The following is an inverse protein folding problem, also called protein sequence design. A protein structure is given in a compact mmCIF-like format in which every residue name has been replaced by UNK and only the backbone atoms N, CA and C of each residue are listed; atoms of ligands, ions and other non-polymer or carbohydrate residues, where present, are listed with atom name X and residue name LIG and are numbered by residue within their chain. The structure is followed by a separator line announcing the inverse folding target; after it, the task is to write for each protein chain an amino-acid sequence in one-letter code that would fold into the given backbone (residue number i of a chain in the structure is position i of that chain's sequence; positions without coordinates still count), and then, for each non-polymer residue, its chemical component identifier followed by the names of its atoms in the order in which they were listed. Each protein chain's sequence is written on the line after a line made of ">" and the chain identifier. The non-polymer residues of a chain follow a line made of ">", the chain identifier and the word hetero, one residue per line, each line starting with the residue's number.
data_IF_495708312459
#
_entry.id   IF_495708312459
#
_cell.length_a   1.000
_cell.length_b   1.000
_cell.length_c   1.000
_cell.angle_alpha   90.00
_cell.angle_beta   90.00
_cell.angle_gamma   90.00
#
_symmetry.space_group_name_H-M   'P 1'
#
loop_
_entity.id
_entity.type
_entity.pdbx_description
1 polymer ?
#
# COMPACT_ATOMS: atom_id res chain seq x y z
N UNK A 1 -74.94 54.45 49.68
CA UNK A 1 -74.15 52.58 49.06
C UNK A 1 -72.61 53.24 48.88
N UNK A 2 -71.83 51.70 49.51
CA UNK A 2 -70.35 52.14 49.39
C UNK A 2 -69.34 52.42 48.14
N UNK A 3 -68.74 53.48 47.98
CA UNK A 3 -67.57 53.39 47.24
C UNK A 3 -66.53 52.85 47.12
N UNK A 4 -66.20 51.57 46.46
CA UNK A 4 -65.65 50.63 46.36
C UNK A 4 -63.72 50.84 45.56
N UNK A 5 -63.14 51.95 45.83
CA UNK A 5 -62.19 52.33 44.95
C UNK A 5 -60.74 50.77 45.13
N UNK A 6 -60.57 49.77 44.26
CA UNK A 6 -59.30 49.15 44.34
C UNK A 6 -58.52 49.53 43.20
N UNK A 7 -57.15 49.77 43.90
CA UNK A 7 -56.59 49.97 42.39
C UNK A 7 -55.41 48.37 42.75
N UNK A 8 -55.17 47.77 41.56
CA UNK A 8 -54.15 47.15 41.11
C UNK A 8 -52.86 47.18 40.19
N UNK A 9 -52.23 47.53 41.06
CA UNK A 9 -50.39 47.41 39.98
C UNK A 9 -50.26 47.03 38.61
N UNK A 10 -49.88 48.08 37.81
CA UNK A 10 -49.20 47.66 36.63
C UNK A 10 -47.98 46.71 36.23
N UNK A 11 -47.93 45.91 35.70
CA UNK A 11 -46.97 44.91 35.54
C UNK A 11 -46.75 45.08 33.97
N UNK A 12 -45.36 45.58 33.62
CA UNK A 12 -44.35 45.21 32.71
C UNK A 12 -44.27 44.24 31.80
N UNK A 13 -44.66 43.62 31.20
CA UNK A 13 -44.55 42.37 30.46
C UNK A 13 -43.49 43.66 28.89
N UNK A 14 -42.45 43.19 29.00
CA UNK A 14 -41.16 43.46 28.16
C UNK A 14 -41.44 42.25 27.55
N UNK A 15 -41.74 41.78 26.46
CA UNK A 15 -42.02 40.87 25.30
C UNK A 15 -40.59 41.53 24.24
N UNK A 16 -39.72 40.40 24.96
CA UNK A 16 -38.07 40.54 24.02
C UNK A 16 -38.73 40.17 22.51
N UNK A 17 -38.30 41.31 21.38
CA UNK A 17 -38.82 40.90 20.25
C UNK A 17 -37.50 40.81 19.61
N UNK A 18 -36.41 40.32 20.17
CA UNK A 18 -35.39 39.75 19.10
C UNK A 18 -34.38 38.44 19.12
N UNK A 19 -36.08 37.43 19.20
CA UNK A 19 -35.46 36.06 19.48
C UNK A 19 -35.96 35.08 18.07
N UNK A 20 -36.57 36.03 17.12
CA UNK A 20 -37.08 35.40 15.78
C UNK A 20 -36.28 35.79 14.88
N UNK A 21 -35.66 37.30 14.70
CA UNK A 21 -34.83 37.72 13.75
C UNK A 21 -33.54 36.87 13.65
N UNK A 22 -32.55 36.65 14.90
CA UNK A 22 -31.41 36.55 14.98
C UNK A 22 -31.65 34.91 14.37
N UNK A 23 -32.73 34.24 14.70
CA UNK A 23 -32.60 32.35 14.50
C UNK A 23 -32.86 32.56 12.85
N UNK A 24 -33.60 33.38 12.00
CA UNK A 24 -33.77 33.66 10.84
C UNK A 24 -32.54 33.84 9.84
N UNK A 25 -31.62 34.82 10.56
CA UNK A 25 -30.52 35.11 10.04
C UNK A 25 -29.44 34.30 10.10
N UNK A 26 -29.71 33.13 10.94
CA UNK A 26 -28.50 31.98 11.41
C UNK A 26 -29.15 30.84 10.53
N UNK A 27 -30.08 30.54 10.01
CA UNK A 27 -30.72 29.68 9.20
C UNK A 27 -30.55 30.42 7.96
N UNK A 28 -31.01 31.37 7.38
CA UNK A 28 -30.33 31.57 5.83
C UNK A 28 -28.78 31.71 5.89
N UNK A 29 -28.21 32.08 6.80
CA UNK A 29 -26.61 31.69 6.66
C UNK A 29 -25.87 30.70 6.81
N UNK A 30 -26.96 29.56 7.62
CA UNK A 30 -26.96 28.15 7.06
C UNK A 30 -27.00 27.24 5.84
N UNK A 31 -28.28 28.37 5.13
CA UNK A 31 -28.42 27.38 3.76
C UNK A 31 -27.64 28.28 2.83
N UNK A 32 -26.79 29.50 3.03
CA UNK A 32 -26.18 30.05 2.38
C UNK A 32 -24.86 29.40 2.36
N UNK A 33 -24.19 28.91 3.32
CA UNK A 33 -23.00 27.82 3.52
C UNK A 33 -23.54 26.38 3.33
N UNK A 34 -24.47 25.56 2.90
CA UNK A 34 -25.08 24.39 2.67
C UNK A 34 -24.90 24.52 0.77
N UNK A 35 -25.48 25.80 0.09
CA UNK A 35 -25.57 25.87 -0.86
C UNK A 35 -24.26 26.33 -1.45
N UNK A 36 -23.28 27.34 -1.09
CA UNK A 36 -21.62 27.43 -1.53
C UNK A 36 -21.17 26.01 -0.73
N UNK A 37 -21.45 24.98 -0.43
CA UNK A 37 -19.92 23.90 -0.45
C UNK A 37 -20.01 23.58 -1.90
N UNK A 38 -18.75 23.53 -2.35
CA UNK A 38 -18.22 22.62 -3.67
C UNK A 38 -18.87 21.54 -3.66
N UNK A 39 -20.08 20.94 -3.63
CA UNK A 39 -19.80 19.40 -3.95
C UNK A 39 -18.82 19.00 -4.90
N UNK A 40 -17.40 18.77 -4.33
CA UNK A 40 -16.46 18.14 -5.30
C UNK A 40 -16.37 17.02 -5.58
N UNK A 41 -17.66 16.42 -6.75
CA UNK A 41 -17.38 14.70 -7.03
C UNK A 41 -15.89 14.70 -7.33
N UNK A 42 -15.22 14.35 -6.56
CA UNK A 42 -14.12 13.45 -6.88
C UNK A 42 -14.81 12.30 -7.93
N UNK A 43 -14.61 12.68 -9.06
CA UNK A 43 -14.75 11.26 -9.82
C UNK A 43 -13.47 10.69 -9.76
N UNK A 44 -13.66 9.53 -8.58
CA UNK A 44 -13.15 8.07 -8.58
C UNK A 44 -13.52 7.60 -9.75
N UNK A 45 -12.33 7.96 -10.80
CA UNK A 45 -12.52 7.10 -12.00
C UNK A 45 -12.30 5.57 -11.69
N UNK A 46 -12.77 5.00 -12.11
CA UNK A 46 -13.26 3.61 -11.88
C UNK A 46 -12.18 2.58 -12.30
N UNK A 47 -12.39 1.57 -12.15
CA UNK A 47 -11.01 0.39 -13.24
C UNK A 47 -11.62 0.68 -14.40
N UNK A 48 -10.78 0.70 -15.39
CA UNK A 48 -10.72 0.12 -16.87
C UNK A 48 -10.51 -0.93 -17.07
N UNK A 49 -11.04 -1.95 -17.85
CA UNK A 49 -11.32 -2.66 -18.19
C UNK A 49 -9.81 -3.00 -19.37
N UNK A 50 -9.18 -3.63 -19.40
CA UNK A 50 -8.06 -4.12 -20.94
C UNK A 50 -8.57 -5.70 -20.98
N UNK A 51 -8.78 -5.74 -23.01
CA UNK A 51 -8.99 -7.01 -22.90
C UNK A 51 -7.95 -6.89 -24.42
N UNK A 52 -7.13 -8.29 -24.34
CA UNK A 52 -5.97 -7.98 -25.22
C UNK A 52 -5.53 -9.54 -25.86
N UNK A 53 -4.79 -9.45 -26.76
CA UNK A 53 -4.18 -10.16 -27.13
C UNK A 53 -2.25 -10.48 -26.96
N UNK A 54 -1.89 -11.56 -26.43
CA UNK A 54 -0.42 -11.15 -26.94
C UNK A 54 0.11 -12.39 -27.66
N UNK A 55 0.73 -11.41 -28.53
CA UNK A 55 1.60 -12.06 -29.78
C UNK A 55 3.48 -12.05 -29.28
N UNK A 56 3.98 -13.12 -30.22
CA UNK A 56 5.14 -13.10 -30.46
C UNK A 56 5.45 -12.33 -31.82
N UNK A 57 6.38 -11.35 -31.24
CA UNK A 57 6.90 -10.42 -32.65
C UNK A 57 7.35 -10.82 -33.99
N UNK A 58 8.20 -12.03 -33.69
CA UNK A 58 8.65 -12.79 -34.70
C UNK A 58 7.82 -13.68 -35.65
N UNK A 59 7.34 -14.48 -35.07
CA UNK A 59 6.31 -15.42 -35.59
C UNK A 59 5.22 -14.83 -35.75
N UNK A 60 4.52 -13.80 -35.13
CA UNK A 60 3.35 -13.28 -35.33
C UNK A 60 2.30 -14.08 -34.78
N UNK A 61 2.48 -15.36 -33.59
CA UNK A 61 1.66 -16.45 -33.33
C UNK A 61 1.29 -15.92 -31.83
N UNK A 62 -0.18 -15.89 -31.55
CA UNK A 62 -0.45 -16.14 -29.81
C UNK A 62 0.11 -16.81 -29.44
N UNK A 63 0.43 -15.98 -27.96
CA UNK A 63 1.16 -16.48 -27.22
C UNK A 63 0.38 -17.23 -25.94
N UNK A 64 0.18 -18.19 -25.74
CA UNK A 64 -0.49 -18.91 -24.26
C UNK A 64 0.11 -18.81 -22.78
N UNK A 65 -0.27 -18.70 -21.96
CA UNK A 65 0.55 -18.51 -20.52
C UNK A 65 1.75 -17.83 -20.49
N UNK A 66 0.86 -16.52 -20.79
CA UNK A 66 1.70 -15.01 -20.26
C UNK A 66 1.30 -14.64 -18.85
N UNK A 67 2.31 -14.45 -18.15
CA UNK A 67 1.92 -14.06 -16.71
C UNK A 67 1.99 -12.19 -17.13
N UNK A 68 0.63 -11.70 -16.30
CA UNK A 68 0.73 -10.43 -15.83
C UNK A 68 0.64 -10.26 -14.55
N UNK A 69 2.04 -8.65 -13.88
CA UNK A 69 1.89 -8.50 -13.11
C UNK A 69 1.74 -7.15 -12.89
N UNK A 70 0.61 -6.80 -11.72
CA UNK A 70 -0.32 -5.16 -11.76
C UNK A 70 0.70 -4.73 -10.43
N UNK A 71 0.98 -3.37 -10.19
CA UNK A 71 1.37 -3.10 -9.15
C UNK A 71 2.77 -4.24 -7.87
N UNK A 72 3.20 -5.29 -9.05
CA UNK A 72 3.72 -5.52 -8.23
C UNK A 72 3.05 -7.11 -8.02
N UNK A 73 1.93 -7.40 -8.03
CA UNK A 73 0.74 -8.29 -7.62
C UNK A 73 0.81 -9.53 -8.46
N UNK A 74 0.76 -10.60 -8.80
CA UNK A 74 0.47 -11.11 -9.54
C UNK A 74 -0.65 -11.44 -10.16
N UNK A 75 -1.27 -11.12 -10.78
CA UNK A 75 -3.01 -11.02 -11.44
C UNK A 75 -3.49 -11.73 -12.12
N UNK A 76 -2.68 -12.00 -13.05
CA UNK A 76 -3.26 -13.56 -14.20
C UNK A 76 -2.03 -14.15 -14.82
N UNK A 77 -2.89 -14.76 -15.50
CA UNK A 77 -2.20 -15.67 -17.24
C UNK A 77 -3.05 -15.53 -18.20
N UNK A 78 -2.64 -15.61 -19.22
CA UNK A 78 -3.24 -15.93 -20.84
C UNK A 78 -4.37 -17.07 -20.85
N UNK A 79 -5.00 -17.06 -21.62
CA UNK A 79 -5.87 -18.32 -21.96
C UNK A 79 -5.21 -19.15 -22.91
N UNK A 80 -4.97 -20.24 -23.50
CA UNK A 80 -4.62 -21.22 -24.61
C UNK A 80 -4.42 -20.66 -25.83
N UNK A 81 -5.68 -19.30 -26.12
CA UNK A 81 -5.30 -18.42 -27.53
C UNK A 81 -4.48 -17.31 -27.42
N UNK A 82 -3.97 -16.99 -26.10
CA UNK A 82 -3.37 -16.17 -25.56
C UNK A 82 -3.65 -14.43 -25.46
N UNK A 83 -4.85 -14.89 -25.27
CA UNK A 83 -5.92 -13.86 -24.64
C UNK A 83 -5.54 -13.11 -23.09
N UNK A 84 -6.15 -12.05 -22.65
CA UNK A 84 -5.93 -11.91 -21.59
C UNK A 84 -7.06 -10.71 -21.23
N UNK A 85 -7.30 -10.38 -19.67
CA UNK A 85 -8.71 -9.71 -19.26
C UNK A 85 -8.40 -8.81 -17.66
N UNK A 86 -8.09 -8.08 -17.89
CA UNK A 86 -7.74 -7.17 -16.33
C UNK A 86 -8.34 -6.05 -16.11
N UNK A 87 -9.16 -6.04 -15.04
CA UNK A 87 -8.52 -4.09 -14.76
C UNK A 87 -7.55 -4.14 -13.94
N UNK A 88 -7.34 -2.40 -14.40
CA UNK A 88 -6.02 -1.87 -14.09
C UNK A 88 -6.93 0.39 -14.08
N UNK A 89 -6.05 0.67 -13.12
CA UNK A 89 -6.36 1.73 -12.98
C UNK A 89 -5.14 2.90 -13.31
N UNK A 90 -5.87 3.86 -14.03
CA UNK A 90 -4.57 5.60 -14.02
C UNK A 90 -3.12 5.00 -13.48
N UNK A 91 -2.11 5.24 -13.91
CA UNK A 91 -0.67 5.51 -13.26
C UNK A 91 -0.69 3.81 -13.25
N UNK A 92 -1.01 2.79 -13.47
CA UNK A 92 -0.63 1.35 -12.66
C UNK A 92 0.05 0.85 -14.22
N UNK A 93 1.03 0.03 -13.58
CA UNK A 93 1.96 -0.41 -14.21
C UNK A 93 1.83 -2.06 -14.55
N UNK A 94 1.80 -2.47 -15.58
CA UNK A 94 1.29 -3.79 -16.50
C UNK A 94 2.74 -4.52 -16.72
N UNK A 95 3.36 -5.59 -16.16
CA UNK A 95 4.02 -6.21 -16.92
C UNK A 95 3.69 -7.26 -17.27
N UNK A 96 4.55 -7.98 -18.36
CA UNK A 96 3.98 -8.80 -18.91
C UNK A 96 5.41 -9.79 -18.89
N UNK A 97 5.31 -11.09 -18.69
CA UNK A 97 6.42 -11.80 -18.71
C UNK A 97 6.13 -13.41 -19.37
N UNK A 98 7.22 -13.53 -20.00
CA UNK A 98 7.10 -15.05 -20.48
C UNK A 98 8.33 -15.96 -20.44
N UNK A 99 8.54 -16.89 -20.08
CA UNK A 99 10.01 -17.55 -20.25
C UNK A 99 10.51 -17.51 -21.56
N UNK A 100 11.82 -17.30 -21.85
CA UNK A 100 12.54 -16.95 -23.69
C UNK A 100 12.09 -16.03 -23.79
N UNK A 101 11.29 -14.72 -23.43
CA UNK A 101 10.79 -13.39 -23.72
C UNK A 101 11.33 -12.26 -23.00
N UNK A 102 11.77 -10.53 -23.63
CA UNK A 102 11.56 -9.66 -22.79
C UNK A 102 10.17 -9.65 -22.31
N UNK A 103 10.68 -9.41 -20.82
CA UNK A 103 9.34 -8.10 -20.30
C UNK A 103 8.81 -6.89 -20.64
N UNK A 104 7.91 -7.27 -21.13
CA UNK A 104 7.15 -5.55 -21.45
C UNK A 104 6.50 -4.72 -20.64
N UNK A 105 6.76 -3.83 -20.43
CA UNK A 105 5.93 -3.24 -19.47
C UNK A 105 5.22 -1.83 -19.88
N UNK A 106 3.95 -1.91 -20.04
CA UNK A 106 2.72 -0.61 -20.12
C UNK A 106 2.08 -0.35 -19.26
N UNK A 107 2.62 0.98 -19.47
CA UNK A 107 2.04 1.89 -18.45
C UNK A 107 0.15 2.15 -19.15
N UNK A 108 -0.57 2.56 -18.16
CA UNK A 108 -1.68 2.72 -17.95
C UNK A 108 -1.93 4.48 -17.91
N UNK A 109 -2.44 5.28 -19.20
CA UNK A 109 -2.02 6.45 -19.29
C UNK A 109 -3.50 7.25 -18.69
N UNK A 110 -3.23 8.42 -18.05
CA UNK A 110 -4.45 9.38 -17.86
C UNK A 110 -5.38 9.71 -18.65
N UNK A 111 -4.53 10.04 -20.11
CA UNK A 111 -5.88 10.04 -21.64
C UNK A 111 -6.95 9.34 -21.65
N UNK A 112 -6.72 7.90 -21.02
CA UNK A 112 -7.16 6.98 -21.26
C UNK A 112 -9.05 7.27 -20.69
N UNK A 113 -9.87 7.41 -21.32
CA UNK A 113 -11.43 7.70 -21.06
C UNK A 113 -12.36 6.78 -21.02
N UNK A 114 -12.13 5.79 -22.04
CA UNK A 114 -13.03 4.69 -22.04
C UNK A 114 -12.99 3.77 -20.68
N UNK A 115 -14.03 3.05 -20.52
CA UNK A 115 -14.04 2.03 -19.30
C UNK A 115 -13.88 0.51 -20.38
N UNK A 116 -13.58 0.34 -21.07
CA UNK A 116 -12.94 -0.90 -22.24
C UNK A 116 -11.65 -0.60 -23.01
N UNK A 117 -10.84 -1.43 -22.93
CA UNK A 117 -9.53 -0.90 -23.96
C UNK A 117 -9.42 -2.59 -24.76
N UNK A 118 -8.87 -2.40 -26.00
CA UNK A 118 -8.61 -3.74 -26.53
C UNK A 118 -7.30 -3.75 -26.73
N UNK A 119 -6.46 -4.49 -26.63
CA UNK A 119 -5.14 -4.08 -26.78
C UNK A 119 -4.39 -5.04 -27.24
N UNK A 120 -3.20 -5.24 -28.47
CA UNK A 120 -1.99 -5.93 -28.80
C UNK A 120 -0.99 -5.98 -28.20
N UNK A 121 -0.80 -6.84 -27.35
CA UNK A 121 0.94 -7.07 -27.05
C UNK A 121 1.58 -7.88 -27.99
N UNK A 122 3.08 -7.12 -28.63
CA UNK A 122 3.83 -8.09 -28.83
C UNK A 122 5.25 -8.28 -27.74
N UNK A 123 5.53 -9.43 -27.57
CA UNK A 123 6.92 -9.79 -26.84
C UNK A 123 7.95 -9.91 -27.59
N UNK A 124 9.03 -9.96 -27.79
CA UNK A 124 10.21 -10.47 -28.59
C UNK A 124 10.86 -10.92 -27.68
N UNK A 125 10.95 -12.42 -28.51
CA UNK A 125 12.15 -13.22 -27.97
C UNK A 125 13.50 -12.89 -27.14
N UNK A 126 13.46 -13.16 -25.96
CA UNK A 126 15.35 -13.21 -25.91
C UNK A 126 15.79 -14.14 -25.22
N UNK A 127 16.76 -14.23 -25.76
CA UNK A 127 17.40 -15.99 -26.10
C UNK A 127 18.21 -15.88 -25.18
N UNK A 128 17.81 -16.03 -23.68
CA UNK A 128 19.26 -16.52 -22.35
C UNK A 128 19.48 -17.75 -22.73
N UNK A 129 20.50 -17.52 -22.95
CA UNK A 129 21.42 -18.85 -23.36
C UNK A 129 21.70 -19.21 -21.75
N UNK A 130 21.42 -20.14 -21.28
CA UNK A 130 21.55 -20.96 -19.92
C UNK A 130 22.92 -21.77 -19.96
N UNK A 131 24.14 -21.01 -19.11
CA UNK A 131 25.66 -21.81 -19.06
C UNK A 131 24.93 -23.46 -18.46
N UNK A 132 25.57 -25.25 -19.31
CA UNK A 132 25.59 -25.79 -18.35
C UNK A 132 26.46 -25.62 -17.09
N UNK A 133 25.49 -26.28 -16.08
CA UNK A 133 26.82 -25.71 -15.01
C UNK A 133 27.04 -27.66 -14.57
N UNK A 134 28.48 -27.71 -14.99
CA UNK A 134 29.06 -28.91 -14.77
C UNK A 134 29.73 -29.07 -13.22
N UNK A 135 28.47 -30.19 -12.38
CA UNK A 135 28.68 -30.34 -11.44
C UNK A 135 30.06 -31.44 -10.92
N UNK A 136 31.06 -31.48 -10.70
CA UNK A 136 32.04 -32.72 -10.41
C UNK A 136 32.05 -32.89 -8.76
N UNK A 137 31.90 -34.40 -9.07
CA UNK A 137 32.20 -34.43 -7.54
C UNK A 137 33.49 -34.59 -6.72
N UNK A 138 33.60 -33.73 -5.43
CA UNK A 138 34.97 -33.86 -4.93
C UNK A 138 35.01 -34.90 -4.35
N UNK A 139 36.33 -35.50 -4.70
CA UNK A 139 36.85 -36.92 -3.80
C UNK A 139 37.98 -36.43 -3.24
N UNK A 140 37.69 -35.79 -1.96
CA UNK A 140 38.62 -34.87 -1.18
C UNK A 140 38.50 -35.83 0.05
N UNK A 141 39.51 -36.24 0.55
CA UNK A 141 39.82 -37.06 1.79
C UNK A 141 39.24 -35.82 3.18
N UNK A 142 38.02 -35.98 3.33
CA UNK A 142 37.52 -35.21 4.27
C UNK A 142 38.44 -35.05 6.18
N UNK A 143 38.88 -35.94 6.49
CA UNK A 143 40.07 -35.64 7.45
C UNK A 143 40.86 -34.57 7.54
N UNK A 144 41.38 -34.54 5.54
CA UNK A 144 42.57 -33.40 5.89
C UNK A 144 41.71 -31.59 5.96
N UNK A 145 40.63 -32.06 5.15
CA UNK A 145 40.39 -30.67 5.83
C UNK A 145 39.34 -30.20 6.42
N UNK A 146 38.74 -31.38 7.34
CA UNK A 146 38.72 -30.95 8.80
C UNK A 146 40.06 -30.76 9.82
N UNK A 147 40.93 -30.97 9.63
CA UNK A 147 42.24 -31.16 10.44
C UNK A 147 42.76 -29.50 9.53
N UNK A 148 42.59 -29.01 8.29
CA UNK A 148 42.94 -27.37 8.33
C UNK A 148 42.10 -26.88 8.64
N UNK A 149 40.54 -26.95 8.88
CA UNK A 149 39.96 -26.13 9.31
C UNK A 149 39.82 -26.03 10.77
N UNK A 150 40.27 -24.29 10.84
CA UNK A 150 40.70 -23.13 12.19
C UNK A 150 39.31 -23.69 13.43
N UNK A 151 39.58 -24.39 14.44
CA UNK A 151 38.26 -23.88 15.57
C UNK A 151 37.44 -23.25 15.16
N UNK A 152 36.17 -23.16 15.28
CA UNK A 152 35.75 -22.06 15.64
C UNK A 152 35.47 -21.32 16.73
N UNK A 153 35.02 -20.25 17.19
CA UNK A 153 35.17 -19.57 18.20
C UNK A 153 34.33 -20.21 19.36
N UNK A 154 35.07 -20.30 20.25
CA UNK A 154 34.34 -21.01 21.53
C UNK A 154 32.88 -20.63 21.99
N UNK A 155 31.98 -20.85 22.65
CA UNK A 155 30.70 -20.72 23.11
C UNK A 155 31.14 -19.04 24.14
N UNK A 156 32.42 -19.44 24.97
CA UNK A 156 32.64 -18.81 25.95
C UNK A 156 33.16 -17.23 25.25
N UNK A 157 34.25 -17.56 23.80
CA UNK A 157 34.11 -16.26 23.19
C UNK A 157 33.48 -15.56 22.24
N UNK A 158 32.81 -16.31 22.04
CA UNK A 158 30.92 -15.80 21.67
C UNK A 158 30.28 -14.64 22.67
N UNK A 159 30.37 -15.38 24.11
CA UNK A 159 29.66 -14.91 24.98
C UNK A 159 30.56 -13.82 25.65
N UNK A 160 31.75 -13.87 25.30
CA UNK A 160 32.62 -12.62 25.67
C UNK A 160 32.43 -11.61 24.90
N UNK A 161 32.48 -11.58 23.31
CA UNK A 161 32.03 -10.90 22.07
C UNK A 161 31.02 -9.85 22.48
N UNK A 162 29.70 -10.79 22.64
CA UNK A 162 28.89 -10.40 22.51
C UNK A 162 28.85 -9.10 23.77
N UNK A 163 29.44 -9.27 25.12
CA UNK A 163 29.19 -9.09 26.32
C UNK A 163 30.02 -7.18 26.05
N UNK A 164 31.47 -7.82 25.62
CA UNK A 164 31.93 -6.58 25.16
C UNK A 164 31.45 -5.55 23.81
N UNK A 165 30.73 -6.41 22.93
CA UNK A 165 30.17 -5.18 22.09
C UNK A 165 28.58 -4.37 22.51
N UNK A 166 28.38 -5.02 23.60
CA UNK A 166 27.14 -4.27 24.51
C UNK A 166 27.80 -3.38 25.42
N UNK A 167 28.56 -3.36 26.22
CA UNK A 167 29.58 -2.24 26.61
C UNK A 167 30.07 -1.31 26.39
N UNK A 168 30.66 -1.67 24.84
CA UNK A 168 31.30 -0.50 23.84
C UNK A 168 29.97 0.24 23.57
N UNK A 169 29.31 -0.42 22.54
CA UNK A 169 27.26 0.22 22.57
C UNK A 169 27.51 1.49 23.36
N UNK A 170 27.07 0.91 24.79
CA UNK A 170 26.76 1.35 26.52
C UNK A 170 27.52 2.74 26.33
N UNK A 171 28.36 2.96 25.83
CA UNK A 171 29.83 3.56 26.33
C UNK A 171 29.35 4.67 24.98
N UNK A 172 29.47 4.32 23.98
CA UNK A 172 29.50 5.19 22.60
C UNK A 172 27.95 5.79 23.09
N UNK A 173 27.06 5.11 23.03
CA UNK A 173 25.93 6.17 22.90
C UNK A 173 25.22 7.02 24.06
N UNK A 174 25.84 6.59 24.80
CA UNK A 174 25.62 7.18 26.29
C UNK A 174 27.10 8.30 26.46
N UNK A 175 26.97 8.99 26.25
CA UNK A 175 28.40 10.31 26.53
C UNK A 175 27.80 10.57 27.85
N UNK A 176 28.98 10.39 28.36
CA UNK A 176 29.06 10.96 30.45
C UNK A 176 28.32 12.58 30.42
N UNK A 177 27.08 12.65 30.39
CA UNK A 177 26.38 13.66 30.76
C UNK A 177 27.02 13.89 32.05
N UNK A 178 28.60 15.05 32.11
CA UNK A 178 29.05 15.50 33.57
C UNK A 178 28.78 16.65 34.41
N UNK A 179 27.91 15.83 35.22
CA UNK A 179 26.68 16.39 36.19
C UNK A 179 27.25 16.44 37.54
N UNK A 180 26.37 16.71 38.38
CA UNK A 180 27.00 16.39 39.98
C UNK A 180 26.28 14.65 39.59
N UNK A 181 27.40 13.65 40.69
CA UNK A 181 27.54 12.30 40.97
C UNK A 181 26.53 12.04 41.06
N UNK A 182 25.43 13.05 42.56
CA UNK A 182 23.95 12.49 42.98
C UNK A 182 23.09 12.40 42.26
N UNK A 183 23.13 13.17 40.94
CA UNK A 183 21.83 13.25 39.70
C UNK A 183 22.27 12.04 38.99
N UNK A 184 23.21 11.75 38.43
CA UNK A 184 23.49 10.27 37.77
C UNK A 184 23.39 9.30 38.67
N UNK A 185 23.44 8.76 39.80
CA UNK A 185 23.10 7.90 40.76
C UNK A 185 21.82 7.68 40.69
N UNK A 186 20.66 8.55 40.58
CA UNK A 186 19.50 8.96 40.81
C UNK A 186 18.99 8.17 39.50
N UNK A 187 19.62 9.22 38.50
CA UNK A 187 18.98 8.94 37.24
C UNK A 187 18.95 7.18 36.38
N UNK A 188 20.23 6.59 37.09
CA UNK A 188 20.74 4.83 36.69
C UNK A 188 19.42 4.18 37.86
N UNK A 189 19.60 4.80 39.46
CA UNK A 189 18.17 4.38 40.10
C UNK A 189 16.80 4.27 39.42
N UNK A 190 16.80 5.29 38.94
CA UNK A 190 14.96 4.98 38.62
C UNK A 190 15.20 4.49 36.99
N UNK A 191 16.19 4.50 36.39
CA UNK A 191 16.08 3.96 34.69
C UNK A 191 16.43 2.01 35.40
N UNK A 192 16.73 1.76 36.51
CA UNK A 192 17.10 0.03 36.67
C UNK A 192 15.70 -0.06 37.79
N UNK A 193 14.31 0.93 38.26
CA UNK A 193 13.41 0.53 38.76
C UNK A 193 12.46 0.42 37.58
N UNK A 194 12.57 1.41 36.41
CA UNK A 194 11.56 1.25 35.69
C UNK A 194 11.48 0.34 34.70
N UNK A 195 13.33 -0.57 34.51
CA UNK A 195 13.06 -1.68 33.97
C UNK A 195 12.58 -2.85 34.39
N UNK A 196 12.58 -2.80 36.27
CA UNK A 196 12.07 -4.21 36.98
C UNK A 196 10.77 -3.93 36.79
N UNK A 197 10.13 -2.53 37.12
CA UNK A 197 8.45 -2.75 37.06
C UNK A 197 7.83 -3.25 35.25
N UNK A 198 8.50 -3.05 34.48
CA UNK A 198 8.67 -2.96 33.00
C UNK A 198 8.63 -4.48 32.57
N UNK A 199 9.10 -5.59 33.33
CA UNK A 199 10.16 -6.56 33.18
C UNK A 199 8.12 -7.48 33.46
N UNK A 200 8.13 -8.11 32.50
CA UNK A 200 6.81 -8.99 32.12
C UNK A 200 5.30 -8.24 31.99
N UNK A 201 5.84 -6.63 31.66
CA UNK A 201 4.80 -5.72 31.27
C UNK A 201 5.11 -5.27 29.91
N UNK A 202 4.35 -4.58 29.41
CA UNK A 202 4.67 -3.32 27.92
C UNK A 202 5.60 -2.63 27.84
N UNK A 203 6.24 -2.03 28.05
CA UNK A 203 7.00 -1.00 27.84
C UNK A 203 6.84 0.32 27.65
N UNK A 204 6.45 1.28 28.45
CA UNK A 204 5.70 2.33 28.29
C UNK A 204 5.88 3.34 26.88
N UNK A 205 7.16 3.11 26.82
CA UNK A 205 7.81 3.34 25.47
C UNK A 205 6.96 2.67 24.14
N UNK A 206 6.35 1.37 24.47
CA UNK A 206 5.87 0.85 22.97
C UNK A 206 4.10 0.91 23.46
N UNK A 207 3.89 1.62 24.49
CA UNK A 207 2.70 1.49 24.71
C UNK A 207 1.75 2.41 23.39
N UNK A 208 0.60 1.57 21.94
CA UNK A 208 0.34 2.31 21.52
C UNK A 208 -1.19 2.85 21.63
N UNK A 209 -1.36 4.00 21.56
CA UNK A 209 -2.51 4.67 22.55
C UNK A 209 -3.53 4.56 21.30
N UNK A 210 -4.29 3.39 21.67
CA UNK A 210 -5.75 2.56 20.83
C UNK A 210 -7.05 3.59 20.89
N UNK A 211 -6.93 4.46 20.48
CA UNK A 211 -8.30 5.17 19.87
C UNK A 211 -9.61 4.80 19.88
N UNK A 212 -11.03 5.54 20.52
CA UNK A 212 -11.76 4.42 19.57
C UNK A 212 -12.15 4.83 18.00
N UNK A 213 -11.83 5.84 17.21
CA UNK A 213 -11.80 6.25 15.99
C UNK A 213 -11.12 5.03 15.21
N UNK A 214 -9.93 4.66 15.51
CA UNK A 214 -8.77 3.60 15.00
C UNK A 214 -9.03 2.56 15.04
N UNK A 215 -9.85 2.00 16.15
CA UNK A 215 -10.18 0.55 16.93
C UNK A 215 -11.16 0.51 15.75
N UNK A 216 -12.37 1.10 15.10
CA UNK A 216 -13.36 0.76 14.77
C UNK A 216 -13.20 0.04 13.34
N UNK A 217 -12.18 1.26 12.35
CA UNK A 217 -12.27 0.38 11.09
C UNK A 217 -11.18 -0.44 10.96
N UNK A 218 -10.23 -0.46 11.89
CA UNK A 218 -9.65 -1.41 11.74
C UNK A 218 -9.97 -2.84 12.41
N UNK A 219 -10.83 -2.65 13.09
CA UNK A 219 -11.97 -4.17 13.18
C UNK A 219 -12.32 -4.59 12.60
N UNK A 220 -13.04 -3.51 11.60
CA UNK A 220 -13.85 -3.89 10.68
C UNK A 220 -13.07 -4.61 9.56
N UNK A 221 -12.16 -3.62 9.06
CA UNK A 221 -10.69 -4.54 8.04
C UNK A 221 -10.59 -6.36 8.52
N UNK A 222 -10.14 -6.12 9.89
CA UNK A 222 -9.70 -7.26 10.41
C UNK A 222 -11.32 -8.74 10.36
N UNK A 223 -12.05 -8.07 10.40
CA UNK A 223 -13.08 -9.25 10.33
C UNK A 223 -13.78 -9.20 9.46
N UNK A 224 -13.46 -8.83 8.04
CA UNK A 224 -14.08 -8.28 6.95
C UNK A 224 -13.24 -8.72 5.80
N UNK A 225 -11.75 -8.11 5.98
CA UNK A 225 -10.77 -8.02 5.37
C UNK A 225 -10.79 -6.69 4.19
N UNK A 226 -9.92 -6.92 3.35
CA UNK A 226 -9.83 -5.94 2.27
C UNK A 226 -11.46 -5.73 1.29
N UNK A 227 -12.00 -5.00 0.81
CA UNK A 227 -12.96 -5.18 0.26
C UNK A 227 -12.69 -5.58 -1.26
N UNK A 228 -13.52 -6.90 -1.83
CA UNK A 228 -12.81 -7.93 -2.75
C UNK A 228 -13.28 -7.00 -4.22
N UNK A 229 -11.90 -7.04 -4.92
CA UNK A 229 -11.98 -6.78 -6.33
C UNK A 229 -13.07 -7.39 -6.99
N UNK A 230 -13.86 -7.15 -8.23
CA UNK A 230 -14.82 -8.18 -8.97
C UNK A 230 -13.69 -8.55 -9.88
N UNK A 231 -13.55 -9.97 -10.10
CA UNK A 231 -13.19 -10.99 -10.73
C UNK A 231 -13.28 -10.21 -12.56
N UNK A 232 -11.91 -10.17 -13.24
CA UNK A 232 -12.19 -9.53 -14.67
C UNK A 232 -13.35 -10.98 -15.10
N UNK A 233 -14.12 -10.36 -16.17
CA UNK A 233 -14.60 -11.49 -17.22
C UNK A 233 -13.80 -12.13 -18.29
N UNK A 234 -14.13 -13.46 -18.71
CA UNK A 234 -13.62 -13.99 -19.22
C UNK A 234 -12.86 -13.67 -20.65
N UNK A 235 -12.07 -13.12 -20.96
CA UNK A 235 -11.68 -12.71 -21.84
C UNK A 235 -11.96 -13.07 -23.49
N UNK A 236 -12.79 -12.36 -23.93
CA UNK A 236 -13.13 -12.69 -25.29
C UNK A 236 -12.70 -11.00 -26.12
N UNK A 237 -12.41 -11.79 -27.78
CA UNK A 237 -11.77 -10.77 -28.50
C UNK A 237 -12.83 -10.83 -30.18
N UNK A 238 -13.51 -10.29 -30.53
CA UNK A 238 -14.24 -10.06 -31.57
C UNK A 238 -12.94 -10.49 -32.89
N UNK A 239 -13.38 -11.10 -33.72
CA UNK A 239 -12.03 -11.30 -35.04
C UNK A 239 -11.95 -9.99 -35.84
N UNK A 240 -13.31 -9.18 -36.06
CA UNK A 240 -12.89 -7.84 -36.32
C UNK A 240 -12.21 -7.12 -35.32
N UNK A 241 -11.68 -7.04 -34.33
CA UNK A 241 -11.01 -6.37 -33.79
C UNK A 241 -9.35 -6.80 -33.61
N UNK A 242 -9.33 -8.29 -33.83
CA UNK A 242 -8.38 -8.84 -34.04
C UNK A 242 -7.64 -8.55 -35.76
N UNK A 243 -7.71 -8.59 -36.18
CA UNK A 243 -7.97 -8.22 -38.02
C UNK A 243 -7.45 -6.75 -37.56
N UNK A 244 -8.26 -5.68 -36.84
CA UNK A 244 -7.98 -4.24 -36.44
C UNK A 244 -6.34 -4.21 -36.26
N UNK A 245 -6.63 -4.73 -34.47
CA UNK A 245 -5.02 -4.79 -33.74
C UNK A 245 -3.89 -5.13 -34.92
N UNK A 246 -3.94 -5.87 -36.10
CA UNK A 246 -2.75 -6.46 -36.68
C UNK A 246 -2.78 -5.83 -37.68
N UNK A 247 -3.85 -5.13 -38.23
CA UNK A 247 -3.69 -3.82 -39.45
C UNK A 247 -3.05 -2.66 -38.94
N UNK A 248 -3.33 -2.40 -37.61
CA UNK A 248 -2.42 -1.06 -36.75
C UNK A 248 -1.13 -1.33 -36.72
N UNK A 249 -0.77 -2.54 -35.66
CA UNK A 249 0.73 -3.15 -36.10
C UNK A 249 1.21 -2.70 -37.23
N UNK A 250 1.09 -3.53 -38.05
CA UNK A 250 1.72 -3.56 -39.34
C UNK A 250 1.90 -2.00 -40.03
N UNK A 251 0.95 -0.92 -39.81
CA UNK A 251 0.60 0.62 -40.44
C UNK A 251 1.94 0.85 -39.43
N UNK A 252 1.99 0.62 -38.32
CA UNK A 252 3.08 1.01 -37.47
C UNK A 252 4.77 0.66 -37.68
N UNK A 253 4.88 -0.61 -38.33
CA UNK A 253 6.28 -0.90 -38.74
C UNK A 253 6.82 -0.32 -40.15
N UNK A 254 5.32 -0.25 -40.94
CA UNK A 254 5.95 0.74 -42.76
C UNK A 254 6.51 1.78 -42.18
N UNK A 255 5.92 2.76 -41.39
CA UNK A 255 6.42 4.36 -40.97
C UNK A 255 7.82 4.03 -40.58
N UNK A 256 8.89 3.64 -40.15
CA UNK A 256 9.78 3.29 -39.84
C UNK A 256 10.77 2.66 -40.96
#
# INVERSE_FOLDING_TARGET
>A
MRKAFIMFRRGRLTKSFFAGRLSQVLLIFLFITAVWSPCAIAQKHGPILFHGVIFDAGTRQPLPDVHYIIRGRAAGATDSRGMFSLYARWNDTIIFSCIGYAPYRMTVQDTLHAREYTAGIYLTGDTTMIPAVVVIPRLGNIRAEIMAERPGPSQEMINASNNIRIAVYQGLTNPPEMGDPAVNYELLRHKQRLDAYEKGQIPSDRMVGLSPFTLIPLIYTLAVGPPETPDPPAPHISSRDMDYLRHVHDSLLLRH
#
